data_IF_102393703150
#
_entry.id   IF_102393703150
#
_cell.length_a   1.000
_cell.length_b   1.000
_cell.length_c   1.000
_cell.angle_alpha   90.00
_cell.angle_beta   90.00
_cell.angle_gamma   90.00
#
_symmetry.space_group_name_H-M   'P 1'
#
loop_
_entity.id
_entity.type
_entity.pdbx_description
1 polymer ?
#
# COMPACT_ATOMS: atom_id res chain seq x y z
N UNK A 1 1.87 24.63 25.72
CA UNK A 1 2.05 23.75 24.72
C UNK A 1 1.09 23.61 23.32
N UNK A 2 1.05 24.05 22.49
CA UNK A 2 -0.24 23.86 21.69
C UNK A 2 0.46 22.93 21.28
N UNK A 3 -0.98 22.03 20.88
CA UNK A 3 -0.97 21.07 19.87
C UNK A 3 -0.67 20.92 18.71
N UNK A 4 0.58 20.59 18.19
CA UNK A 4 0.33 20.10 17.01
C UNK A 4 -0.61 19.51 16.44
N UNK A 5 -1.43 19.75 15.98
CA UNK A 5 -2.53 19.51 15.09
C UNK A 5 -1.90 18.35 13.95
N UNK A 6 -1.97 17.19 13.95
CA UNK A 6 -1.33 16.37 12.88
C UNK A 6 -2.43 16.57 11.50
N UNK A 7 -2.00 16.39 10.50
CA UNK A 7 -2.49 16.44 9.16
C UNK A 7 -2.63 15.66 8.82
N UNK A 8 -3.71 14.59 8.33
CA UNK A 8 -3.55 13.77 7.38
C UNK A 8 -3.41 13.69 5.86
N UNK A 9 -2.40 12.98 5.22
CA UNK A 9 -2.06 13.46 4.02
C UNK A 9 -2.31 12.63 3.25
N UNK A 10 -2.77 12.33 2.28
CA UNK A 10 -3.42 11.24 1.30
C UNK A 10 -2.25 11.47 0.16
N UNK A 11 -1.34 11.08 -0.26
CA UNK A 11 0.00 10.71 -1.44
C UNK A 11 -0.48 9.97 -2.64
N UNK A 12 -1.26 10.00 -3.59
CA UNK A 12 -0.85 8.75 -4.70
C UNK A 12 0.03 9.09 -5.25
N UNK A 13 0.76 8.03 -5.09
CA UNK A 13 2.05 7.34 -6.15
C UNK A 13 2.01 6.56 -7.48
N UNK A 14 0.61 6.65 -7.79
CA UNK A 14 0.17 5.83 -9.25
C UNK A 14 -1.42 5.16 -8.92
N UNK A 15 -1.69 5.55 -10.01
CA UNK A 15 -3.43 4.40 -10.17
C UNK A 15 -4.17 5.98 -10.06
N UNK A 16 -3.67 6.93 -9.95
CA UNK A 16 -4.79 8.39 -10.18
C UNK A 16 -4.53 8.64 -11.97
N UNK A 17 -5.50 8.65 -12.55
CA UNK A 17 -5.98 9.10 -13.84
C UNK A 17 -5.41 8.28 -14.73
N UNK A 18 -5.04 6.76 -14.40
CA UNK A 18 -4.30 6.07 -15.26
C UNK A 18 -5.04 4.52 -14.94
N UNK A 19 -4.58 3.73 -15.72
CA UNK A 19 -5.29 1.81 -15.15
C UNK A 19 -3.58 1.37 -14.70
N UNK A 20 -3.93 0.71 -13.60
CA UNK A 20 -2.75 0.13 -12.98
C UNK A 20 -1.71 1.05 -11.81
N UNK A 21 -0.87 0.52 -11.16
CA UNK A 21 -0.08 1.34 -10.39
C UNK A 21 -0.70 1.55 -9.58
N UNK A 22 -1.63 0.89 -8.54
CA UNK A 22 -2.28 1.50 -7.62
C UNK A 22 -1.27 1.48 -6.78
N UNK A 23 -1.11 2.37 -5.68
CA UNK A 23 -0.14 2.95 -4.81
C UNK A 23 -0.85 4.03 -4.16
N UNK A 24 -0.95 4.23 -2.70
CA UNK A 24 -1.47 5.06 -2.60
C UNK A 24 -0.50 5.36 -0.76
N UNK A 25 0.11 6.07 -0.27
CA UNK A 25 0.25 6.68 0.80
C UNK A 25 -0.47 7.52 2.01
N UNK A 26 -0.95 6.63 3.22
CA UNK A 26 -1.19 7.67 3.73
C UNK A 26 -0.44 7.81 5.42
N UNK A 27 -0.16 9.23 5.36
CA UNK A 27 0.97 9.99 6.32
C UNK A 27 0.26 11.30 7.53
N UNK A 28 0.24 10.34 8.69
CA UNK A 28 -0.20 10.95 9.54
C UNK A 28 1.18 11.40 10.70
N UNK A 29 1.44 12.62 10.96
CA UNK A 29 2.52 13.34 11.78
C UNK A 29 3.84 12.37 11.04
N UNK A 30 4.46 11.63 11.77
CA UNK A 30 6.07 10.74 11.30
C UNK A 30 5.21 9.07 11.30
N UNK A 31 4.18 8.75 11.19
CA UNK A 31 3.53 7.56 10.49
C UNK A 31 3.09 7.84 9.28
N UNK A 32 3.67 6.17 8.48
CA UNK A 32 3.42 6.53 7.08
C UNK A 32 2.66 4.97 7.16
N UNK A 33 1.55 4.62 6.50
CA UNK A 33 1.02 3.34 5.78
C UNK A 33 0.70 3.53 4.49
N UNK A 34 1.36 2.48 3.90
CA UNK A 34 1.44 2.13 2.38
C UNK A 34 0.02 1.30 1.78
N UNK A 35 -0.71 1.68 0.82
CA UNK A 35 -1.80 1.01 0.61
C UNK A 35 -1.76 0.99 -0.72
N UNK A 36 -1.72 -0.58 -1.28
CA UNK A 36 -1.51 -1.30 -2.15
C UNK A 36 0.02 -1.25 -2.85
N UNK A 37 0.72 -1.81 -3.77
CA UNK A 37 1.96 -1.40 -4.47
C UNK A 37 1.92 -2.19 -5.60
N UNK A 38 1.19 -2.20 -6.59
CA UNK A 38 0.49 -2.45 -8.03
C UNK A 38 1.57 -1.95 -8.77
N UNK A 39 1.70 -2.72 -10.12
CA UNK A 39 2.27 -2.84 -11.07
C UNK A 39 1.46 -2.08 -12.50
N UNK A 40 2.13 -1.60 -13.49
CA UNK A 40 1.44 -1.46 -14.52
C UNK A 40 1.95 -2.20 -15.72
N UNK A 41 1.01 -3.25 -16.96
CA UNK A 41 2.17 -3.81 -17.64
C UNK A 41 2.62 -2.31 -18.63
N UNK A 42 3.82 -3.09 -19.75
CA UNK A 42 4.25 -1.61 -20.87
C UNK A 42 2.86 -1.47 -21.91
N UNK A 43 2.95 -0.38 -22.16
CA UNK A 43 2.38 -0.25 -23.48
C UNK A 43 2.57 -0.48 -24.63
N UNK A 44 2.28 -0.57 -25.68
CA UNK A 44 2.99 -1.08 -27.14
C UNK A 44 3.69 -0.33 -27.39
N UNK A 45 4.24 1.06 -27.44
CA UNK A 45 5.08 1.98 -27.47
C UNK A 45 6.30 2.19 -26.50
N UNK A 46 5.85 1.01 -25.74
CA UNK A 46 7.48 0.66 -24.24
C UNK A 46 8.33 -0.63 -24.60
N UNK A 47 8.85 0.29 -25.83
CA UNK A 47 9.53 -1.26 -26.60
C UNK A 47 10.80 -1.63 -25.33
N UNK A 48 10.94 -2.74 -25.02
CA UNK A 48 12.35 -3.26 -24.17
C UNK A 48 12.13 -3.29 -22.54
N UNK A 49 11.03 -2.65 -22.19
CA UNK A 49 9.87 -2.72 -20.67
C UNK A 49 9.01 -3.96 -20.84
N UNK A 50 9.71 -4.37 -19.49
CA UNK A 50 8.64 -5.61 -18.84
C UNK A 50 7.77 -5.12 -17.95
N UNK A 51 7.87 -4.06 -17.12
CA UNK A 51 7.14 -3.80 -16.07
C UNK A 51 7.10 -2.18 -16.07
N UNK A 52 5.79 -1.89 -15.33
CA UNK A 52 6.57 -0.07 -14.74
C UNK A 52 5.93 -0.31 -13.28
N UNK A 53 6.61 0.44 -12.81
CA UNK A 53 6.12 0.67 -11.81
C UNK A 53 6.10 2.10 -10.89
N UNK A 54 5.67 2.12 -9.42
CA UNK A 54 5.23 4.01 -9.22
C UNK A 54 6.60 4.08 -8.97
N UNK A 55 6.80 5.88 -9.11
CA UNK A 55 8.05 6.07 -8.51
C UNK A 55 8.05 5.64 -6.86
N UNK A 56 8.83 5.53 -6.16
CA UNK A 56 8.90 4.96 -4.46
C UNK A 56 10.19 6.29 -3.71
N UNK A 57 10.22 6.95 -4.14
CA UNK A 57 11.77 7.78 -3.97
C UNK A 57 11.20 7.91 -2.56
N UNK A 58 9.53 8.53 -2.81
CA UNK A 58 9.21 9.50 -1.30
C UNK A 58 9.08 8.15 0.08
N UNK A 59 9.20 7.10 -0.54
CA UNK A 59 9.09 5.81 0.47
C UNK A 59 10.42 5.45 0.83
N UNK A 60 11.34 5.51 -0.20
CA UNK A 60 12.59 4.66 0.10
C UNK A 60 13.12 6.37 1.07
N UNK A 61 13.09 7.66 1.07
CA UNK A 61 13.42 8.54 1.52
C UNK A 61 12.56 8.74 3.14
N UNK A 62 11.94 8.27 3.43
CA UNK A 62 10.70 7.96 4.56
C UNK A 62 11.14 6.70 4.74
N UNK A 63 11.42 5.59 4.87
CA UNK A 63 11.45 4.55 5.06
C UNK A 63 11.19 3.85 6.60
N UNK A 64 11.87 4.66 7.52
CA UNK A 64 11.97 4.24 8.74
C UNK A 64 10.70 5.24 9.71
N UNK A 65 9.64 5.18 8.63
CA UNK A 65 8.51 6.27 9.20
C UNK A 65 7.31 5.24 8.83
N UNK A 66 7.53 4.48 8.00
CA UNK A 66 6.61 3.12 6.91
C UNK A 66 6.65 2.23 7.67
N UNK A 67 5.51 1.84 8.75
CA UNK A 67 4.78 1.45 9.63
C UNK A 67 4.04 -0.30 9.06
N UNK A 68 3.74 0.14 8.64
CA UNK A 68 2.89 -1.33 7.80
C UNK A 68 2.34 -1.11 5.73
N UNK A 69 2.21 -1.98 4.81
CA UNK A 69 1.99 -2.00 4.24
C UNK A 69 0.45 -2.57 4.40
N UNK A 70 -0.60 -2.65 3.57
CA UNK A 70 -1.73 -3.03 3.62
C UNK A 70 -2.13 -3.50 2.04
N UNK A 71 -2.68 -4.40 1.80
CA UNK A 71 -2.99 -4.96 0.41
C UNK A 71 -4.76 -5.70 0.56
N UNK A 72 -4.95 -4.55 -0.70
CA UNK A 72 -6.28 -4.75 -0.78
C UNK A 72 -6.91 -6.35 -1.18
N UNK A 73 -6.21 -6.54 -2.50
CA UNK A 73 -6.69 -7.79 -3.17
C UNK A 73 -5.41 -8.18 -3.78
N UNK A 74 -5.12 -9.15 -4.28
CA UNK A 74 -4.27 -9.73 -5.22
C UNK A 74 -3.78 -9.94 -6.71
N UNK A 75 -4.85 -8.89 -7.09
CA UNK A 75 -4.60 -8.50 -8.78
C UNK A 75 -3.15 -7.77 -8.58
N UNK A 76 -2.08 -7.84 -9.64
CA UNK A 76 -1.26 -7.52 -10.31
C UNK A 76 -1.01 -5.82 -10.23
N UNK A 77 -1.92 -5.20 -10.56
CA UNK A 77 -2.19 -3.77 -10.45
C UNK A 77 -1.93 -2.90 -8.81
N UNK A 78 -2.03 -4.29 -8.11
CA UNK A 78 -1.87 -3.63 -6.41
C UNK A 78 -1.11 -4.63 -5.83
N UNK A 79 -0.50 -5.74 -5.74
CA UNK A 79 0.22 -6.31 -5.76
C UNK A 79 1.87 -6.58 -6.33
N UNK A 80 1.69 -6.25 -7.86
CA UNK A 80 2.60 -6.55 -8.28
C UNK A 80 4.12 -6.00 -8.35
N UNK A 81 4.39 -4.74 -7.87
CA UNK A 81 5.39 -4.35 -7.01
C UNK A 81 5.95 -4.25 -6.09
N UNK A 82 5.00 -4.84 -5.19
CA UNK A 82 5.32 -5.45 -3.91
C UNK A 82 6.83 -5.88 -3.91
N UNK A 83 7.61 -6.94 -4.54
CA UNK A 83 8.61 -7.21 -4.62
C UNK A 83 9.63 -6.19 -4.48
N UNK A 84 9.35 -5.59 -5.27
CA UNK A 84 10.47 -4.66 -5.28
C UNK A 84 10.51 -3.15 -4.61
N UNK A 85 9.00 -3.15 -3.86
CA UNK A 85 8.86 -2.22 -2.73
C UNK A 85 9.28 -2.50 -1.22
N UNK A 86 9.34 -4.02 -0.97
CA UNK A 86 10.07 -4.65 -0.28
C UNK A 86 11.38 -4.91 -0.14
N UNK A 87 11.70 -4.69 -1.19
CA UNK A 87 13.70 -4.87 -1.49
C UNK A 87 13.79 -3.83 -0.63
N UNK A 88 13.24 -2.45 -0.56
CA UNK A 88 14.22 -1.17 -0.31
C UNK A 88 13.33 -0.58 1.17
N UNK A 89 12.09 -1.24 1.45
CA UNK A 89 11.39 -0.60 2.90
C UNK A 89 10.86 -2.15 3.46
N UNK A 90 11.43 -2.16 4.58
CA UNK A 90 11.68 -3.22 5.31
C UNK A 90 10.43 -3.30 6.36
N UNK A 91 9.37 -2.82 5.94
CA UNK A 91 8.03 -2.48 6.65
C UNK A 91 7.03 -4.06 6.52
N UNK A 92 6.10 -4.53 7.47
CA UNK A 92 5.40 -5.52 7.49
C UNK A 92 4.44 -5.46 6.53
N UNK A 93 3.86 -6.69 6.09
CA UNK A 93 3.12 -6.54 4.60
C UNK A 93 1.50 -7.33 5.53
N UNK A 94 0.54 -6.99 5.19
CA UNK A 94 -0.51 -6.93 5.76
C UNK A 94 -1.84 -7.37 4.70
N UNK A 95 -2.16 -8.58 4.21
CA UNK A 95 -3.53 -8.96 3.39
C UNK A 95 -4.37 -10.21 4.01
N UNK A 96 -5.06 -10.38 3.44
CA UNK A 96 -5.75 -11.56 3.38
C UNK A 96 -5.11 -12.71 2.98
N UNK A 97 -5.63 -13.85 3.82
CA UNK A 97 -4.35 -15.26 3.19
C UNK A 97 -4.87 -15.73 1.53
N UNK A 98 -5.45 -15.67 0.96
CA UNK A 98 -5.81 -15.55 -0.55
C UNK A 98 -4.77 -14.23 -0.88
N UNK A 99 -5.12 -13.21 -1.14
CA UNK A 99 -3.51 -12.39 -1.49
C UNK A 99 -2.45 -12.58 -1.06
N UNK A 100 -1.84 -12.78 0.07
CA UNK A 100 -0.96 -13.08 0.86
C UNK A 100 -0.17 -15.00 -0.13
N UNK A 101 -0.97 -15.61 -0.45
CA UNK A 101 -0.85 -16.98 -0.74
C UNK A 101 -0.62 -16.80 -2.31
N UNK A 102 -0.97 -15.75 -3.41
CA UNK A 102 -0.67 -15.27 -4.74
C UNK A 102 0.46 -14.54 -4.75
N UNK A 103 0.73 -13.61 -3.31
CA UNK A 103 2.18 -13.27 -3.25
C UNK A 103 3.21 -13.81 -2.98
N UNK A 104 3.20 -14.99 -2.13
CA UNK A 104 4.18 -15.59 -1.80
C UNK A 104 4.88 -16.48 -3.24
N UNK A 105 4.21 -16.61 -4.26
CA UNK A 105 5.13 -17.20 -5.27
C UNK A 105 5.70 -16.29 -6.32
N UNK A 106 5.35 -15.08 -6.09
CA UNK A 106 5.85 -13.41 -6.66
C UNK A 106 7.07 -13.22 -5.89
N UNK A 107 7.30 -13.37 -4.54
CA UNK A 107 8.03 -12.61 -3.51
C UNK A 107 9.22 -13.74 -4.09
N UNK A 108 8.95 -15.29 -3.95
CA UNK A 108 10.18 -16.67 -4.35
C UNK A 108 10.36 -16.09 -5.50
N UNK A 109 10.55 -16.03 -6.49
CA UNK A 109 10.09 -15.56 -8.04
C UNK A 109 11.41 -14.27 -7.81
N UNK A 110 11.17 -13.33 -7.44
CA UNK A 110 12.29 -12.13 -6.96
C UNK A 110 13.23 -12.28 -5.90
N UNK A 111 12.90 -13.23 -5.19
CA UNK A 111 13.79 -13.64 -4.11
C UNK A 111 13.55 -12.72 -2.62
N UNK A 112 12.89 -12.91 -2.58
CA UNK A 112 12.21 -11.41 -1.69
C UNK A 112 11.56 -12.41 -0.33
N UNK A 113 12.03 -12.68 0.58
CA UNK A 113 11.49 -13.41 1.98
C UNK A 113 10.08 -12.69 2.21
N UNK A 114 9.02 -13.80 2.25
CA UNK A 114 7.63 -13.92 2.71
C UNK A 114 7.46 -13.49 4.51
N UNK A 115 8.65 -13.65 5.31
CA UNK A 115 8.72 -13.96 7.07
C UNK A 115 7.56 -12.28 7.01
N UNK A 116 7.89 -10.79 6.50
CA UNK A 116 7.24 -9.93 7.06
C UNK A 116 5.72 -9.96 6.22
N UNK A 117 5.02 -10.99 5.44
CA UNK A 117 3.85 -11.20 5.53
C UNK A 117 2.51 -11.82 6.48
N UNK A 118 1.73 -10.67 7.07
CA UNK A 118 1.20 -11.52 7.82
C UNK A 118 -0.24 -11.03 8.00
N UNK A 119 -1.17 -12.10 7.96
CA UNK A 119 -2.77 -12.35 7.67
C UNK A 119 -3.42 -11.30 8.85
N UNK A 120 -4.07 -10.48 7.85
CA UNK A 120 -5.29 -9.49 8.35
C UNK A 120 -6.49 -9.50 8.26
N UNK A 121 -7.36 -9.57 9.60
CA UNK A 121 -8.93 -9.46 9.86
C UNK A 121 -9.41 -8.32 9.04
N UNK A 122 -8.62 -7.05 9.35
CA UNK A 122 -8.83 -5.98 8.81
C UNK A 122 -9.02 -5.11 7.32
N UNK A 123 -8.53 -6.52 6.76
CA UNK A 123 -8.15 -6.73 5.37
C UNK A 123 -9.72 -6.64 4.52
N UNK A 124 -10.47 -7.09 4.92
CA UNK A 124 -11.66 -7.03 5.00
C UNK A 124 -12.79 -5.89 4.68
N UNK A 125 -12.23 -5.01 5.96
CA UNK A 125 -12.85 -3.19 5.87
C UNK A 125 -12.08 -2.55 5.06
N UNK A 126 -10.48 -3.03 4.64
CA UNK A 126 -9.72 -1.59 3.59
C UNK A 126 -10.42 -2.35 2.06
N UNK A 127 -10.44 -3.65 1.50
CA UNK A 127 -10.89 -4.27 0.20
C UNK A 127 -12.12 -3.66 -0.15
N UNK A 128 -12.90 -3.22 1.06
CA UNK A 128 -14.21 -3.10 0.76
C UNK A 128 -14.52 -1.67 0.35
N UNK A 129 -14.11 -0.82 1.72
CA UNK A 129 -13.65 0.67 1.29
C UNK A 129 -13.13 1.17 -0.11
N UNK A 130 -11.87 0.67 0.02
CA UNK A 130 -11.21 1.03 -1.48
C UNK A 130 -12.00 0.64 -2.60
N UNK A 131 -12.47 -0.58 -2.90
CA UNK A 131 -13.84 -1.16 -3.62
C UNK A 131 -14.78 0.02 -3.70
N UNK A 132 -15.26 1.11 -2.98
CA UNK A 132 -16.19 1.85 -2.64
C UNK A 132 -15.86 3.03 -2.94
N UNK A 133 -14.73 3.03 -2.61
CA UNK A 133 -13.88 4.75 -3.11
C UNK A 133 -13.79 4.83 -4.78
N UNK A 134 -13.42 3.84 -5.33
CA UNK A 134 -13.94 4.10 -6.64
C UNK A 134 -15.10 4.64 -6.92
N UNK A 135 -16.40 4.26 -6.50
CA UNK A 135 -17.64 4.50 -6.68
C UNK A 135 -18.01 5.87 -5.79
N UNK A 136 -17.25 6.77 -5.13
CA UNK A 136 -18.09 7.73 -4.45
C UNK A 136 -17.27 8.35 -3.32
N UNK A 137 -16.97 10.18 -3.67
CA UNK A 137 -16.17 10.38 -2.63
C UNK A 137 -16.39 10.72 -1.43
N UNK A 138 -17.72 10.36 -1.05
CA UNK A 138 -17.90 10.40 0.35
C UNK A 138 -17.39 9.22 1.43
N UNK A 139 -16.51 8.55 0.69
CA UNK A 139 -16.13 6.93 1.12
C UNK A 139 -14.85 7.25 1.54
N UNK A 140 -14.59 8.46 0.97
CA UNK A 140 -13.32 8.27 1.28
C UNK A 140 -12.91 9.18 3.03
N UNK A 141 -13.94 9.97 3.43
CA UNK A 141 -14.30 10.44 4.66
C UNK A 141 -14.55 9.70 5.96
N UNK A 142 -15.60 8.36 5.28
CA UNK A 142 -15.47 7.52 6.24
C UNK A 142 -14.11 6.27 6.25
N UNK A 143 -13.42 6.11 5.37
CA UNK A 143 -12.02 5.80 5.36
C UNK A 143 -11.17 6.80 5.95
N UNK A 144 -10.71 7.54 6.32
CA UNK A 144 -9.92 8.72 6.94
C UNK A 144 -10.38 8.52 8.54
N UNK A 145 -11.53 8.70 8.61
CA UNK A 145 -12.04 8.58 10.18
C UNK A 145 -11.84 7.20 11.14
N UNK A 146 -11.55 5.71 10.09
CA UNK A 146 -11.14 4.98 10.11
C UNK A 146 -9.86 4.07 10.49
N UNK A 147 -9.28 4.90 9.72
CA UNK A 147 -8.07 4.69 9.60
C UNK A 147 -7.18 5.77 10.68
N UNK A 148 -7.96 6.93 11.31
CA UNK A 148 -7.36 7.82 12.63
C UNK A 148 -6.52 6.69 13.48
N UNK A 149 -7.89 5.50 14.15
CA UNK A 149 -7.64 4.82 15.51
C UNK A 149 -7.05 3.63 14.84
N UNK A 150 -6.74 3.43 14.18
CA UNK A 150 -5.99 2.13 13.37
C UNK A 150 -4.23 2.72 13.54
N UNK A 151 -4.12 3.82 12.26
CA UNK A 151 -2.43 4.69 13.07
C UNK A 151 -2.30 4.82 14.15
N UNK A 152 -3.24 5.39 15.27
CA UNK A 152 -3.13 6.02 16.19
C UNK A 152 -2.92 4.75 17.44
N UNK A 153 -3.64 3.39 17.25
CA UNK A 153 -3.49 2.36 17.89
C UNK A 153 -2.24 1.13 17.48
N UNK A 154 -1.83 1.76 16.15
CA UNK A 154 -0.72 0.46 15.93
C UNK A 154 0.94 0.87 16.39
N UNK A 155 0.92 2.01 16.90
CA UNK A 155 1.75 2.38 17.99
C UNK A 155 1.65 1.92 19.33
N UNK A 156 0.36 1.40 19.56
CA UNK A 156 0.34 0.75 20.96
C UNK A 156 0.43 -0.67 20.81
N UNK A 157 0.21 -1.49 19.37
CA UNK A 157 0.05 -3.03 19.08
C UNK A 157 1.27 -3.54 18.57
N UNK A 158 2.33 -2.70 18.74
CA UNK A 158 3.70 -3.20 17.92
C UNK A 158 4.70 -2.94 19.36
#
# INVERSE_FOLDING_TARGET
MSKIQSKLNIIPLGGLGEIGKNMTVFRYGDDIILVDAGLMFPEDDMLGIDLVIPDITYLVENKDKVKAIFLTHGHEDHIGALPYVMKQIGAPVYGTALTLGILQGRLKENGVSSEACKISKWNLYVSTIVFQMQLHWRSILLLVLSFIPVISNLTRLL
#
